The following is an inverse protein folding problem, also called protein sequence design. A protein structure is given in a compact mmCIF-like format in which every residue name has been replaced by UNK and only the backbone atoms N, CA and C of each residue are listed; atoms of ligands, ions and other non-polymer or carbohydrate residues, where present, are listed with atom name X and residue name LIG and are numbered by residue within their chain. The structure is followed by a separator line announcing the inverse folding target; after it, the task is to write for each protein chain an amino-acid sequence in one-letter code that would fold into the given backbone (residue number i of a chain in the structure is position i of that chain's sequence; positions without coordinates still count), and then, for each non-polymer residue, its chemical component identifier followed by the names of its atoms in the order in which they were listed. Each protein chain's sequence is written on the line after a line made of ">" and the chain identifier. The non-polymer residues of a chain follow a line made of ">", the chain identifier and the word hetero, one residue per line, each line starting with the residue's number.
data_IF_710154939006
#
_entry.id   IF_710154939006
#
_cell.length_a   1.000
_cell.length_b   1.000
_cell.length_c   1.000
_cell.angle_alpha   90.00
_cell.angle_beta   90.00
_cell.angle_gamma   90.00
#
_symmetry.space_group_name_H-M   'P 1'
#
loop_
_entity.id
_entity.type
_entity.pdbx_description
1 polymer ?
#
# COMPACT_ATOMS: atom_id res chain seq x y z
N UNK A 1 -4.00 -13.56 -8.69
CA UNK A 1 -4.92 -12.66 -7.62
C UNK A 1 -3.91 -12.98 -6.26
N UNK A 2 -3.79 -11.68 -5.70
CA UNK A 2 -2.73 -11.72 -4.46
C UNK A 2 -3.87 -11.14 -3.01
N UNK A 3 -3.50 -11.86 -2.11
CA UNK A 3 -4.27 -11.37 -0.71
C UNK A 3 -3.49 -11.37 0.44
N UNK A 4 -4.02 -10.16 1.04
CA UNK A 4 -3.49 -9.59 2.37
C UNK A 4 -3.85 -9.46 3.31
N UNK A 5 -3.67 -10.06 4.59
CA UNK A 5 -4.19 -10.16 5.95
C UNK A 5 -3.93 -8.85 6.51
N UNK A 6 -5.29 -8.18 7.07
CA UNK A 6 -4.96 -7.04 7.72
C UNK A 6 -5.56 -7.06 9.01
N UNK A 7 -5.41 -6.98 9.86
CA UNK A 7 -5.65 -6.96 11.61
C UNK A 7 -6.69 -8.13 11.25
N UNK A 8 -6.14 -9.24 10.60
CA UNK A 8 -6.93 -10.39 10.38
C UNK A 8 -8.37 -10.75 9.61
N UNK A 9 -8.39 -10.01 8.92
CA UNK A 9 -9.09 -9.99 7.37
C UNK A 9 -8.45 -9.56 6.64
N UNK A 10 -9.10 -10.66 5.60
CA UNK A 10 -7.79 -10.91 4.20
C UNK A 10 -8.98 -9.77 3.37
N UNK A 11 -7.94 -9.10 2.40
CA UNK A 11 -8.16 -8.32 1.16
C UNK A 11 -7.68 -9.01 0.30
N UNK A 12 -8.72 -8.85 -0.81
CA UNK A 12 -8.29 -9.56 -2.26
C UNK A 12 -7.38 -7.82 -2.57
N UNK A 13 -5.80 -8.23 -3.41
CA UNK A 13 -5.06 -7.04 -4.13
C UNK A 13 -5.26 -7.28 -5.36
N UNK A 14 -6.16 -6.76 -6.48
CA UNK A 14 -6.39 -6.11 -7.72
C UNK A 14 -6.09 -5.06 -8.34
N UNK A 15 -5.14 -5.49 -9.26
CA UNK A 15 -4.28 -4.71 -10.33
C UNK A 15 -5.32 -4.60 -11.63
N UNK A 16 -6.06 -3.26 -12.14
CA UNK A 16 -6.08 -2.97 -13.25
C UNK A 16 -5.88 -2.22 -14.18
N UNK A 17 -6.13 -2.57 -15.57
CA UNK A 17 -6.11 -1.41 -16.34
C UNK A 17 -6.92 -0.44 -16.48
N UNK A 18 -6.56 0.87 -16.87
CA UNK A 18 -7.03 1.88 -16.78
C UNK A 18 -8.53 1.83 -17.11
N UNK A 19 -8.65 1.29 -18.91
CA UNK A 19 -10.04 1.23 -19.30
C UNK A 19 -10.74 0.53 -18.61
N UNK A 20 -10.07 -0.85 -18.07
CA UNK A 20 -11.33 -2.16 -17.50
C UNK A 20 -11.75 -1.30 -16.02
N UNK A 21 -11.57 -0.15 -15.05
CA UNK A 21 -12.19 -0.22 -14.00
C UNK A 21 -12.78 1.27 -14.51
N UNK A 22 -14.01 1.65 -14.62
CA UNK A 22 -15.20 2.59 -14.81
C UNK A 22 -14.35 3.66 -13.43
N UNK A 23 -14.19 3.38 -12.36
CA UNK A 23 -14.18 4.56 -11.24
C UNK A 23 -12.54 5.35 -11.21
N UNK A 24 -11.80 4.78 -12.18
CA UNK A 24 -10.44 5.60 -12.04
C UNK A 24 -10.96 6.94 -13.17
N UNK A 25 -11.57 6.31 -14.29
CA UNK A 25 -12.22 7.67 -15.02
C UNK A 25 -12.96 8.46 -14.18
N UNK A 26 -13.95 7.84 -13.62
CA UNK A 26 -15.24 8.58 -13.20
C UNK A 26 -14.79 9.70 -12.17
N UNK A 27 -14.14 9.41 -11.15
CA UNK A 27 -13.52 10.20 -10.05
C UNK A 27 -12.30 10.89 -10.21
N UNK A 28 -11.43 10.53 -11.18
CA UNK A 28 -10.17 10.98 -11.37
C UNK A 28 -9.06 9.91 -10.25
N UNK A 29 -9.18 9.04 -9.80
CA UNK A 29 -8.76 8.46 -9.02
C UNK A 29 -7.32 7.05 -9.11
N UNK A 30 -6.69 6.82 -8.86
CA UNK A 30 -5.72 5.74 -9.41
C UNK A 30 -6.05 4.52 -8.36
N UNK A 31 -6.58 4.40 -7.30
CA UNK A 31 -7.10 3.30 -6.89
C UNK A 31 -8.03 3.65 -5.38
N UNK A 32 -8.35 2.46 -5.01
CA UNK A 32 -9.04 1.93 -3.88
C UNK A 32 -9.67 1.27 -3.05
N UNK A 33 -10.02 1.39 -1.87
CA UNK A 33 -9.98 0.39 -1.04
C UNK A 33 -12.06 0.15 -0.57
N UNK A 34 -12.22 -0.92 -0.89
CA UNK A 34 -13.12 -1.40 -0.47
C UNK A 34 -13.59 -2.37 0.61
N UNK A 35 -13.92 -1.72 2.05
CA UNK A 35 -13.78 -2.82 3.45
C UNK A 35 -14.67 -3.30 3.60
N UNK A 36 -16.37 -3.02 2.97
CA UNK A 36 -17.24 -4.36 2.79
C UNK A 36 -16.85 -5.14 2.08
N UNK A 37 -16.53 -5.58 0.74
CA UNK A 37 -16.13 -6.48 -0.30
C UNK A 37 -14.68 -6.79 0.04
N UNK A 38 -13.83 -6.30 1.04
CA UNK A 38 -12.05 -6.66 1.34
C UNK A 38 -11.61 -6.58 0.36
N UNK A 39 -11.35 -5.57 -0.52
CA UNK A 39 -10.93 -5.33 -1.72
C UNK A 39 -10.31 -3.84 -1.99
N UNK A 40 -8.92 -4.22 -2.56
CA UNK A 40 -8.06 -2.86 -2.51
C UNK A 40 -7.96 -3.12 -4.15
N UNK A 41 -8.26 -2.22 -4.91
CA UNK A 41 -7.88 -1.97 -6.29
C UNK A 41 -6.92 -0.79 -6.50
N UNK A 42 -6.27 -1.06 -7.56
CA UNK A 42 -4.95 -0.09 -8.29
C UNK A 42 -4.74 -0.42 -9.70
N UNK A 43 -4.89 0.84 -10.37
CA UNK A 43 -3.83 1.49 -11.60
C UNK A 43 -3.31 0.66 -11.82
N UNK A 44 -3.25 -0.34 -13.18
CA UNK A 44 -1.99 -0.34 -14.01
C UNK A 44 -1.37 0.91 -14.53
N UNK A 45 -0.51 1.44 -14.17
CA UNK A 45 0.42 2.22 -14.44
C UNK A 45 0.73 2.81 -15.90
N UNK A 46 0.94 1.76 -16.39
CA UNK A 46 1.50 1.44 -17.92
C UNK A 46 0.74 1.76 -18.42
N UNK A 47 -0.94 1.58 -18.36
CA UNK A 47 -2.02 2.06 -19.42
C UNK A 47 -2.57 2.89 -18.86
N UNK A 48 -2.27 4.02 -17.97
CA UNK A 48 -2.76 5.23 -17.24
C UNK A 48 -2.56 6.20 -18.55
N UNK A 49 -3.47 7.02 -19.23
CA UNK A 49 -2.92 7.54 -19.99
C UNK A 49 -2.31 9.27 -20.09
N UNK A 50 -2.21 9.39 -19.09
CA UNK A 50 -0.60 10.17 -18.57
C UNK A 50 0.66 9.66 -18.00
N UNK A 51 0.67 8.50 -18.43
CA UNK A 51 1.38 7.94 -18.19
C UNK A 51 2.70 7.26 -19.37
N UNK A 52 1.85 7.73 -20.26
CA UNK A 52 2.50 7.70 -21.57
C UNK A 52 3.95 7.30 -22.07
N UNK A 53 4.56 8.62 -21.97
CA UNK A 53 5.95 9.03 -21.39
C UNK A 53 6.59 8.62 -20.98
N UNK A 54 6.23 8.16 -19.15
CA UNK A 54 7.15 7.55 -18.41
C UNK A 54 7.66 6.12 -18.41
N UNK A 55 8.70 5.78 -17.67
CA UNK A 55 9.19 4.82 -17.63
C UNK A 55 8.51 3.92 -16.59
N UNK A 56 9.40 2.47 -17.06
CA UNK A 56 9.07 1.68 -15.99
C UNK A 56 8.79 1.69 -14.65
N UNK A 57 10.35 2.15 -14.01
CA UNK A 57 10.27 2.18 -12.83
C UNK A 57 9.41 3.06 -12.30
N UNK A 58 8.92 4.54 -12.87
CA UNK A 58 8.28 5.05 -12.20
C UNK A 58 7.12 5.05 -12.17
N UNK A 59 6.35 4.61 -13.40
CA UNK A 59 4.95 3.70 -13.13
C UNK A 59 5.25 2.97 -12.09
N UNK A 60 6.03 1.63 -12.14
CA UNK A 60 5.89 1.06 -10.83
C UNK A 60 5.96 2.05 -9.33
N UNK A 61 6.82 2.87 -9.48
CA UNK A 61 6.77 3.54 -7.74
C UNK A 61 5.39 4.39 -7.76
N UNK A 62 4.74 4.65 -8.51
CA UNK A 62 3.33 4.90 -8.70
C UNK A 62 2.56 4.42 -8.07
N UNK A 63 2.31 3.08 -8.78
CA UNK A 63 1.94 1.44 -8.24
C UNK A 63 1.78 1.68 -7.08
N UNK A 64 3.31 1.10 -6.34
CA UNK A 64 3.72 1.29 -4.93
C UNK A 64 3.17 1.69 -4.01
N UNK A 65 3.29 3.22 -4.34
CA UNK A 65 2.35 4.51 -3.70
C UNK A 65 1.30 4.21 -3.56
N UNK A 66 0.45 4.16 -4.31
CA UNK A 66 -0.88 3.95 -4.30
C UNK A 66 -1.48 2.77 -3.81
N UNK A 67 -1.17 1.46 -3.73
CA UNK A 67 -0.84 0.70 -2.82
C UNK A 67 -0.97 0.70 -1.89
N UNK A 68 0.12 1.20 -0.98
CA UNK A 68 0.10 1.87 -0.23
C UNK A 68 -1.00 2.29 0.45
N UNK A 69 -1.35 3.25 -0.48
CA UNK A 69 -2.36 4.43 0.27
C UNK A 69 -3.89 3.64 0.71
N UNK A 70 -3.88 3.02 -0.11
CA UNK A 70 -5.22 1.86 0.14
C UNK A 70 -5.50 0.91 0.59
N UNK A 71 -3.87 0.24 1.25
CA UNK A 71 -3.46 0.00 2.40
C UNK A 71 -3.84 0.32 3.75
N UNK A 72 -3.67 1.77 3.65
CA UNK A 72 -3.52 2.34 5.05
C UNK A 72 -5.33 2.51 5.39
N UNK A 73 -6.01 2.86 4.08
CA UNK A 73 -7.24 2.83 4.51
C UNK A 73 -8.00 1.78 4.47
N UNK A 74 -6.91 0.30 4.45
CA UNK A 74 -7.50 -0.95 4.69
C UNK A 74 -7.68 -0.94 6.55
N UNK A 75 -6.70 -0.66 6.89
CA UNK A 75 -5.72 -0.65 8.17
C UNK A 75 -7.00 0.03 8.87
N UNK A 76 -6.86 1.44 8.65
CA UNK A 76 -7.97 2.24 9.37
C UNK A 76 -9.39 1.91 9.78
N UNK A 77 -10.17 1.15 8.44
CA UNK A 77 -11.56 0.72 8.08
C UNK A 77 -11.19 -0.34 9.62
N UNK A 78 -10.59 -1.62 9.59
CA UNK A 78 -10.97 -2.48 10.22
C UNK A 78 -10.06 -2.36 11.54
N UNK A 79 -9.23 -1.24 12.17
CA UNK A 79 -9.10 -0.84 13.37
C UNK A 79 -10.17 -0.20 13.66
N UNK A 80 -11.84 0.24 13.28
CA UNK A 80 -13.16 0.84 13.80
C UNK A 80 -12.30 2.16 13.71
N UNK A 81 -11.48 2.85 13.34
CA UNK A 81 -11.37 4.80 13.17
C UNK A 81 -12.41 5.14 11.85
N UNK A 82 -12.12 4.45 10.75
CA UNK A 82 -12.69 5.04 9.80
C UNK A 82 -14.47 5.59 10.02
N UNK A 83 -15.21 4.58 10.38
CA UNK A 83 -16.43 5.05 10.90
C UNK A 83 -16.81 5.56 12.07
N UNK A 84 -15.76 5.83 13.39
CA UNK A 84 -15.77 7.09 14.32
C UNK A 84 -15.31 8.07 13.92
N UNK A 85 -15.05 8.54 12.83
CA UNK A 85 -14.74 10.05 12.53
C UNK A 85 -15.94 10.65 11.52
N UNK A 86 -16.75 9.97 11.41
CA UNK A 86 -18.31 10.28 10.41
C UNK A 86 -19.07 11.89 11.32
N UNK A 87 -18.68 12.36 12.45
CA UNK A 87 -19.68 13.34 13.28
C UNK A 87 -19.52 14.65 13.05
N UNK A 88 -18.45 15.35 12.25
CA UNK A 88 -18.99 16.78 11.88
C UNK A 88 -17.49 17.49 11.43
N UNK A 89 -16.42 16.94 11.10
CA UNK A 89 -15.39 17.17 10.44
C UNK A 89 -14.47 16.37 10.06
N UNK A 90 -14.03 16.07 9.00
CA UNK A 90 -12.55 15.42 8.61
C UNK A 90 -12.33 14.34 9.72
N UNK A 91 -12.69 13.09 10.06
CA UNK A 91 -12.11 12.74 11.07
C UNK A 91 -10.43 12.09 10.32
N UNK A 92 -9.55 12.50 11.84
CA UNK A 92 -8.30 12.21 11.07
C UNK A 92 -8.01 10.36 10.40
N UNK A 93 -8.40 9.56 10.78
CA UNK A 93 -8.61 8.19 10.00
C UNK A 93 -9.14 8.30 8.43
N UNK A 94 -9.44 9.27 7.98
CA UNK A 94 -10.01 9.39 6.74
C UNK A 94 -9.64 11.16 6.08
N UNK A 95 -8.56 11.48 7.13
CA UNK A 95 -7.82 12.60 6.38
C UNK A 95 -7.01 11.94 5.49
N UNK A 96 -6.95 12.58 3.79
CA UNK A 96 -6.27 12.11 2.85
C UNK A 96 -4.87 12.46 2.87
N UNK A 97 -4.53 13.74 3.26
CA UNK A 97 -3.45 14.08 3.83
C UNK A 97 -2.49 13.28 4.79
N UNK A 98 -2.97 12.51 5.82
CA UNK A 98 -2.36 11.60 6.76
C UNK A 98 -2.36 10.34 5.77
N UNK A 99 -3.20 9.89 5.59
CA UNK A 99 -2.53 8.69 4.40
C UNK A 99 -1.83 9.03 3.51
N UNK A 100 -1.53 9.71 3.38
CA UNK A 100 -0.61 10.37 1.84
C UNK A 100 0.51 10.18 2.49
N UNK A 101 0.63 10.75 3.66
CA UNK A 101 1.91 10.94 4.92
C UNK A 101 2.54 9.73 4.97
N UNK A 102 1.48 9.26 5.54
CA UNK A 102 1.86 7.85 5.81
C UNK A 102 2.48 6.75 4.84
N UNK A 103 1.39 6.92 3.75
CA UNK A 103 1.89 6.32 2.33
C UNK A 103 3.32 5.95 2.11
N UNK A 104 3.56 7.69 1.87
CA UNK A 104 4.79 8.31 1.30
C UNK A 104 6.18 8.05 2.74
N UNK A 105 5.72 8.16 3.58
CA UNK A 105 6.71 7.94 4.73
C UNK A 105 7.29 6.69 5.45
N UNK A 106 6.36 5.53 5.60
CA UNK A 106 6.29 4.60 6.07
C UNK A 106 7.92 3.43 5.52
N UNK A 107 7.96 3.64 4.36
CA UNK A 107 9.35 3.23 3.72
C UNK A 107 10.37 3.38 4.47
N UNK A 108 10.40 5.10 4.99
CA UNK A 108 11.84 5.63 5.52
C UNK A 108 12.20 5.51 6.95
N UNK A 109 10.19 5.39 7.47
CA UNK A 109 10.15 5.30 9.19
C UNK A 109 10.84 3.24 9.38
N UNK A 110 10.18 2.47 8.71
CA UNK A 110 10.83 1.17 8.85
C UNK A 110 12.20 0.82 8.66
N UNK A 111 12.48 1.81 7.51
CA UNK A 111 14.08 1.37 7.25
C UNK A 111 14.93 2.05 8.34
N UNK A 112 14.49 2.93 9.04
CA UNK A 112 14.93 4.25 10.18
C UNK A 112 14.93 2.93 11.14
N UNK A 113 14.01 2.66 11.60
CA UNK A 113 13.79 1.64 12.50
C UNK A 113 14.45 0.25 12.34
N UNK A 114 14.56 -0.31 11.42
CA UNK A 114 15.44 -1.47 11.03
C UNK A 114 16.94 -1.02 11.26
N UNK A 115 17.42 0.34 11.02
CA UNK A 115 19.29 0.30 10.53
C UNK A 115 18.92 0.49 12.40
N UNK A 116 18.33 0.79 12.98
CA UNK A 116 18.61 1.04 14.98
C UNK A 116 17.96 -0.21 15.44
N UNK A 117 17.87 -1.24 15.23
CA UNK A 117 17.74 -2.30 15.43
C UNK A 117 16.60 -2.51 16.15
N UNK A 118 15.13 -1.37 15.97
CA UNK A 118 14.14 -1.66 16.64
C UNK A 118 12.82 -2.36 16.01
N UNK A 119 13.34 -2.48 15.18
CA UNK A 119 12.59 -3.47 14.59
C UNK A 119 13.62 -4.46 13.70
N UNK A 120 13.53 -5.82 14.08
CA UNK A 120 13.97 -7.10 13.41
C UNK A 120 13.17 -7.95 12.44
N UNK A 121 13.57 -8.88 11.48
CA UNK A 121 12.88 -10.09 10.69
C UNK A 121 12.04 -10.56 11.62
N UNK A 122 12.04 -11.09 13.14
CA UNK A 122 11.60 -11.61 14.15
C UNK A 122 10.57 -10.98 14.45
N UNK A 123 10.66 -9.37 14.69
CA UNK A 123 9.18 -8.62 14.88
C UNK A 123 8.17 -9.06 14.37
N UNK A 124 8.43 -9.06 12.62
CA UNK A 124 7.10 -9.33 11.61
C UNK A 124 6.30 -10.74 11.72
N UNK A 125 7.78 -11.79 12.23
CA UNK A 125 7.24 -13.19 12.74
C UNK A 125 6.25 -13.20 14.21
N UNK A 126 7.05 -12.47 15.22
CA UNK A 126 6.40 -12.49 16.80
C UNK A 126 4.80 -11.62 16.79
N UNK A 127 4.68 -10.95 15.70
CA UNK A 127 3.37 -10.14 16.11
C UNK A 127 2.19 -11.03 15.20
N UNK A 128 3.34 -12.41 14.21
CA UNK A 128 2.23 -13.09 13.76
C UNK A 128 1.55 -14.42 15.19
N UNK A 129 0.27 -14.64 15.08
CA UNK A 129 -0.07 -15.41 16.28
C UNK A 129 0.48 -17.01 16.15
N UNK A 130 0.84 -17.41 16.58
CA UNK A 130 1.37 -19.49 16.92
C UNK A 130 1.05 -19.77 15.82
N UNK A 131 -0.35 -20.03 15.29
CA UNK A 131 -0.96 -20.43 14.36
C UNK A 131 -0.44 -20.00 12.43
N UNK A 132 0.60 -18.73 12.55
CA UNK A 132 1.51 -18.76 11.86
C UNK A 132 2.73 -19.53 11.71
N UNK A 133 3.08 -19.17 12.35
CA UNK A 133 4.36 -20.31 12.34
C UNK A 133 4.59 -21.71 11.49
N UNK A 134 3.19 -22.72 11.06
CA UNK A 134 3.20 -23.62 10.04
C UNK A 134 3.19 -23.05 8.50
N UNK A 135 3.16 -21.52 8.59
CA UNK A 135 3.21 -21.54 6.78
C UNK A 135 4.43 -21.24 6.50
N UNK A 136 5.49 -21.75 5.44
CA UNK A 136 6.78 -21.79 5.31
C UNK A 136 6.78 -20.08 4.92
N UNK A 137 8.29 -19.73 5.50
CA UNK A 137 8.81 -19.12 4.54
C UNK A 137 9.24 -18.82 3.00
N UNK A 138 9.17 -20.23 3.00
CA UNK A 138 9.39 -20.61 1.22
C UNK A 138 8.00 -20.05 0.24
N UNK A 139 7.47 -19.01 1.03
CA UNK A 139 5.93 -18.38 -0.09
C UNK A 139 6.33 -16.78 -0.32
N UNK A 140 7.52 -16.40 0.97
CA UNK A 140 7.57 -15.24 0.62
C UNK A 140 8.36 -14.77 -0.65
N UNK A 141 8.18 -14.67 -2.08
CA UNK A 141 8.98 -13.88 -2.47
C UNK A 141 8.50 -12.44 -2.27
N UNK A 142 9.85 -12.00 -2.22
CA UNK A 142 9.77 -10.30 -1.70
C UNK A 142 9.03 -9.71 -3.03
N UNK A 143 7.80 -9.03 -2.50
CA UNK A 143 7.35 -8.17 -3.90
C UNK A 143 8.65 -7.49 -4.62
N UNK A 144 9.04 -7.95 -6.07
CA UNK A 144 9.91 -7.13 -6.72
C UNK A 144 9.90 -5.76 -7.30
N UNK A 145 8.23 -5.41 -7.12
CA UNK A 145 8.03 -3.93 -7.63
C UNK A 145 8.68 -3.52 -6.57
N UNK A 146 9.23 -3.04 -5.78
CA UNK A 146 9.92 -1.74 -4.93
C UNK A 146 11.27 -2.03 -4.27
N UNK A 147 12.06 -2.49 -5.09
CA UNK A 147 13.04 -1.74 -5.66
C UNK A 147 13.40 -0.48 -5.38
N UNK A 148 13.81 0.39 -4.20
CA UNK A 148 14.12 1.55 -3.87
C UNK A 148 15.75 1.52 -4.64
N UNK A 149 15.89 2.04 -5.94
CA UNK A 149 17.13 2.23 -6.53
C UNK A 149 17.99 3.17 -5.71
N UNK A 150 18.50 2.86 -4.76
CA UNK A 150 19.87 3.84 -4.00
C UNK A 150 20.69 4.51 -4.52
N UNK A 151 21.10 4.04 -6.21
CA UNK A 151 21.83 4.87 -7.11
C UNK A 151 21.72 6.18 -7.61
N UNK A 152 20.50 6.75 -7.08
CA UNK A 152 20.58 8.49 -7.81
C UNK A 152 20.89 9.37 -6.89
N UNK A 153 21.91 9.05 -5.71
CA UNK A 153 22.22 10.15 -5.18
C UNK A 153 23.74 10.60 -5.87
N UNK A 154 24.44 10.28 -6.57
CA UNK A 154 25.34 10.68 -6.70
C UNK A 154 25.44 11.68 -8.62
N UNK A 155 24.33 12.13 -8.75
CA UNK A 155 24.81 13.10 -9.95
C UNK A 155 23.60 14.21 -10.28
N UNK A 156 24.16 15.29 -8.78
CA UNK A 156 23.77 16.37 -8.56
C UNK A 156 25.34 17.07 -7.81
N UNK A 157 25.83 17.47 -8.84
CA UNK A 157 26.88 18.78 -8.48
C UNK A 157 26.24 19.82 -9.28
#
# INVERSE_FOLDING_TARGET
>A
MQTVSILGSNYNIIRRDFDDEPLFKKKGIDGWCDHHKKEIVYCNMRTHPNMEDEDDAYCRSCECYTLRHEITHAFLSEAGLAENSGVTTQGWAVNEEMVDWFAMQSPKIFKTFYSLGLIGTDTFYSLGTMRDRAMRVDAYEPYDGCQYDTEVRDKVK
#
